data_IF_637842096518
#
_entry.id   IF_637842096518
#
_cell.length_a   1.000
_cell.length_b   1.000
_cell.length_c   1.000
_cell.angle_alpha   90.00
_cell.angle_beta   90.00
_cell.angle_gamma   90.00
#
_symmetry.space_group_name_H-M   'P 1'
#
loop_
_entity.id
_entity.type
_entity.pdbx_description
1 polymer ?
#
# COMPACT_ATOMS: atom_id res chain seq x y z
N UNK A 1 6.61 13.88 3.35
CA UNK A 1 5.99 12.84 2.60
C UNK A 1 4.73 13.01 1.73
N UNK A 2 4.12 12.22 0.75
CA UNK A 2 3.18 12.91 0.03
C UNK A 2 1.96 13.70 0.34
N UNK A 3 1.70 12.98 1.40
CA UNK A 3 0.74 13.46 2.34
C UNK A 3 0.89 14.68 3.07
N UNK A 4 2.34 15.51 3.41
CA UNK A 4 2.81 16.64 3.75
C UNK A 4 2.16 17.48 2.22
N UNK A 5 2.33 17.17 1.48
CA UNK A 5 2.33 18.17 0.18
C UNK A 5 0.38 18.19 -0.23
N UNK A 6 -0.28 17.54 -0.27
CA UNK A 6 -1.65 17.38 -0.49
C UNK A 6 -2.33 16.48 1.02
N UNK A 7 -3.03 17.73 1.78
CA UNK A 7 -3.14 17.08 3.28
C UNK A 7 -4.51 16.67 2.93
N UNK A 8 -5.26 16.81 2.05
CA UNK A 8 -7.16 16.28 1.27
C UNK A 8 -6.43 14.79 1.55
N UNK A 9 -5.20 14.61 1.23
CA UNK A 9 -5.17 12.48 0.76
C UNK A 9 -5.47 11.93 1.87
N UNK A 10 -5.19 12.17 3.12
CA UNK A 10 -5.99 11.57 4.23
C UNK A 10 -6.52 12.35 5.61
N UNK A 11 -6.96 12.04 6.17
CA UNK A 11 -7.33 12.78 7.64
C UNK A 11 -6.17 12.74 8.18
N UNK A 12 -5.85 13.28 9.34
CA UNK A 12 -4.77 12.97 10.35
C UNK A 12 -4.79 11.93 10.83
N UNK A 13 -5.84 11.58 11.76
CA UNK A 13 -5.87 9.93 12.30
C UNK A 13 -5.42 9.25 11.23
N UNK A 14 -6.16 9.22 9.79
CA UNK A 14 -5.46 8.07 9.21
C UNK A 14 -4.45 7.90 8.43
N UNK A 15 -3.49 9.09 7.99
CA UNK A 15 -2.00 9.38 8.13
C UNK A 15 -1.41 8.42 9.12
N UNK A 16 -1.64 9.36 10.23
CA UNK A 16 -1.13 8.16 12.13
C UNK A 16 -1.47 6.84 11.47
N UNK A 17 -2.87 6.32 11.35
CA UNK A 17 -2.72 4.96 11.55
C UNK A 17 -1.83 4.16 10.28
N UNK A 18 -2.22 4.85 9.05
CA UNK A 18 -1.35 4.04 8.32
C UNK A 18 -0.05 4.31 8.34
N UNK A 19 0.79 5.11 8.62
CA UNK A 19 2.08 5.55 8.72
C UNK A 19 2.85 4.24 10.08
N UNK A 20 1.89 4.24 11.00
CA UNK A 20 2.66 4.13 12.41
C UNK A 20 2.36 2.12 11.85
N UNK A 21 0.70 1.53 11.09
CA UNK A 21 0.78 0.57 10.97
C UNK A 21 1.62 0.02 10.53
N UNK A 22 1.85 0.41 9.29
CA UNK A 22 2.89 0.34 8.35
C UNK A 22 4.79 -0.34 8.84
N UNK A 23 4.65 0.83 9.86
CA UNK A 23 6.03 0.43 10.55
C UNK A 23 5.67 -0.43 11.87
N UNK A 24 4.45 -0.35 12.21
CA UNK A 24 4.55 -1.82 12.77
C UNK A 24 5.10 -3.29 12.52
N UNK A 25 4.32 -2.97 11.38
CA UNK A 25 4.27 -4.23 10.45
C UNK A 25 6.16 -4.95 9.97
N UNK A 26 6.61 -3.55 9.67
CA UNK A 26 8.31 -3.70 8.97
C UNK A 26 8.81 -4.57 10.25
N UNK A 27 8.63 -3.74 11.66
CA UNK A 27 9.23 -4.08 12.98
C UNK A 27 9.19 -5.30 13.50
N UNK A 28 7.62 -6.08 13.02
CA UNK A 28 7.17 -7.19 14.17
C UNK A 28 8.17 -8.48 12.70
N UNK A 29 7.67 -8.33 11.52
CA UNK A 29 8.91 -8.63 10.73
C UNK A 29 9.94 -9.31 10.38
N UNK A 30 10.87 -8.13 10.45
CA UNK A 30 12.10 -7.84 11.78
C UNK A 30 12.16 -8.70 12.27
N UNK A 31 11.40 -8.53 13.90
CA UNK A 31 11.00 -9.16 15.12
C UNK A 31 11.14 -10.77 14.35
N UNK A 32 9.96 -11.41 13.77
CA UNK A 32 9.94 -12.80 13.37
C UNK A 32 10.91 -13.39 12.34
N UNK A 33 11.50 -12.81 11.91
CA UNK A 33 12.65 -13.27 10.93
C UNK A 33 13.74 -13.79 11.61
N UNK A 34 13.73 -13.30 12.72
CA UNK A 34 15.31 -13.71 13.54
C UNK A 34 16.86 -13.41 13.04
N UNK A 35 16.65 -12.15 12.53
CA UNK A 35 17.95 -11.55 11.51
C UNK A 35 18.69 -11.18 12.74
N UNK A 36 20.17 -11.70 12.87
CA UNK A 36 21.39 -11.31 13.25
C UNK A 36 21.23 -9.52 13.38
N UNK A 37 21.80 -9.03 14.56
CA UNK A 37 21.87 -8.06 14.99
C UNK A 37 20.06 -7.47 14.57
N UNK A 38 19.11 -8.07 14.73
CA UNK A 38 17.78 -7.71 14.89
C UNK A 38 17.81 -6.12 15.68
N UNK A 39 18.26 -6.20 17.15
CA UNK A 39 17.79 -4.75 17.59
C UNK A 39 18.69 -3.48 16.64
N UNK A 40 19.85 -3.40 15.94
CA UNK A 40 20.45 -2.64 15.37
C UNK A 40 19.37 -2.47 14.27
N UNK A 41 18.60 -3.10 13.43
CA UNK A 41 17.99 -3.12 12.46
C UNK A 41 16.31 -2.33 12.85
N UNK A 42 15.80 -2.98 14.23
CA UNK A 42 14.59 -2.73 15.02
C UNK A 42 14.78 -1.22 14.93
N UNK A 43 15.87 -0.78 15.98
CA UNK A 43 15.99 0.49 16.73
C UNK A 43 15.38 1.99 15.70
N UNK A 44 16.04 2.28 14.28
CA UNK A 44 16.24 3.17 13.61
C UNK A 44 14.42 3.18 13.25
N UNK A 45 13.64 2.15 13.46
CA UNK A 45 12.19 2.11 13.06
C UNK A 45 11.60 1.99 14.27
N UNK A 46 11.79 1.88 15.45
CA UNK A 46 11.28 2.14 16.89
C UNK A 46 11.80 3.89 17.01
N UNK A 47 12.45 4.35 16.98
CA UNK A 47 13.05 6.15 17.15
C UNK A 47 12.21 6.75 16.05
N UNK A 48 11.62 6.69 14.86
CA UNK A 48 11.39 7.10 13.90
C UNK A 48 9.65 7.05 14.28
N UNK A 49 9.35 5.98 15.43
CA UNK A 49 7.65 5.56 15.74
C UNK A 49 7.69 7.04 16.54
N UNK A 50 8.82 6.81 17.85
CA UNK A 50 8.39 7.72 18.52
C UNK A 50 8.16 9.35 18.23
N UNK A 51 9.54 9.56 17.53
CA UNK A 51 9.06 11.30 16.61
C UNK A 51 7.64 11.51 16.50
N UNK A 52 7.54 10.75 15.62
CA UNK A 52 5.95 10.02 14.77
C UNK A 52 5.30 10.30 15.90
N UNK A 53 4.96 9.82 17.18
CA UNK A 53 4.24 9.55 17.93
C UNK A 53 4.03 11.41 18.69
N UNK A 54 5.42 11.83 19.27
CA UNK A 54 4.95 12.83 19.43
C UNK A 54 5.16 14.57 18.63
N UNK A 55 5.06 14.10 17.48
CA UNK A 55 4.84 15.41 16.34
C UNK A 55 3.22 15.20 16.43
N UNK A 56 2.77 13.90 16.12
CA UNK A 56 1.01 14.07 16.14
C UNK A 56 0.52 14.60 17.53
N UNK A 57 0.74 14.22 18.96
CA UNK A 57 0.86 14.62 20.19
C UNK A 57 0.92 15.96 20.39
N UNK A 58 1.68 16.54 19.52
CA UNK A 58 2.16 18.16 19.68
C UNK A 58 0.89 19.12 18.83
N UNK A 59 0.56 18.16 18.32
CA UNK A 59 -0.55 18.98 17.03
C UNK A 59 -2.01 18.44 17.58
N UNK A 60 -2.32 17.70 18.07
CA UNK A 60 -3.95 17.12 18.88
C UNK A 60 -3.90 17.82 19.94
N UNK A 61 -5.06 19.34 20.18
CA UNK A 61 -5.89 19.72 20.34
C UNK A 61 -6.79 19.01 21.58
N UNK A 62 -6.78 18.34 22.01
CA UNK A 62 -7.69 17.42 22.82
C UNK A 62 -7.89 16.39 22.25
N UNK A 63 -7.70 15.24 21.20
CA UNK A 63 -7.58 14.27 21.17
C UNK A 63 -6.63 13.33 22.37
N UNK A 64 -7.09 12.18 22.87
CA UNK A 64 -6.33 10.86 23.28
C UNK A 64 -5.52 10.73 22.48
N UNK A 65 -4.03 10.85 23.15
CA UNK A 65 -2.58 10.19 22.79
C UNK A 65 -3.39 8.57 22.44
N UNK A 66 -2.95 8.30 21.07
CA UNK A 66 -3.05 6.80 20.65
C UNK A 66 -1.70 6.10 21.41
N UNK A 67 -2.09 5.75 23.14
CA UNK A 67 -1.83 4.83 24.34
C UNK A 67 -1.03 3.30 23.45
N UNK A 68 -1.83 3.37 22.85
CA UNK A 68 -1.08 1.99 22.01
C UNK A 68 -0.58 1.98 21.34
N UNK A 69 0.15 3.16 20.76
CA UNK A 69 1.82 3.22 19.91
C UNK A 69 2.53 3.38 21.08
N UNK A 70 2.77 3.78 22.26
CA UNK A 70 3.75 3.94 23.63
C UNK A 70 3.57 2.14 24.06
N UNK A 71 2.75 1.82 24.30
CA UNK A 71 2.47 0.23 24.57
C UNK A 71 3.02 -0.37 23.67
N UNK A 72 2.91 -0.54 21.97
CA UNK A 72 3.75 -0.79 21.29
C UNK A 72 5.56 -0.78 21.02
N UNK A 73 5.36 -0.02 21.81
CA UNK A 73 7.05 0.87 21.63
C UNK A 73 7.71 -0.05 22.93
N UNK A 74 7.15 -0.40 23.94
CA UNK A 74 7.20 -0.80 25.10
C UNK A 74 7.04 -2.73 24.76
N UNK A 75 6.37 -3.20 24.13
CA UNK A 75 5.89 -4.19 23.85
C UNK A 75 7.43 -4.85 23.05
N UNK A 76 7.97 -3.80 21.53
CA UNK A 76 8.77 -4.30 20.98
C UNK A 76 10.24 -4.05 21.61
N UNK A 77 10.22 -4.03 22.59
CA UNK A 77 11.72 -3.63 23.50
C UNK A 77 11.68 -4.29 24.53
N UNK A 78 10.45 -5.12 24.56
CA UNK A 78 10.07 -6.74 25.38
C UNK A 78 10.59 -7.71 24.58
N UNK A 79 10.13 -7.74 23.61
CA UNK A 79 10.28 -9.20 22.05
C UNK A 79 11.85 -9.22 22.24
N UNK A 80 12.58 -7.56 22.17
CA UNK A 80 13.95 -8.12 22.02
C UNK A 80 15.03 -8.12 22.75
N UNK A 81 14.82 -8.62 23.80
CA UNK A 81 15.26 -8.40 25.19
C UNK A 81 15.18 -9.62 25.94
N UNK A 82 13.46 -10.30 25.66
CA UNK A 82 13.81 -11.67 26.12
C UNK A 82 13.00 -12.49 25.05
N UNK A 83 13.98 -13.50 24.72
CA UNK A 83 13.43 -14.86 23.97
C UNK A 83 12.42 -15.81 24.03
N UNK A 84 11.77 -16.01 25.16
CA UNK A 84 10.75 -16.59 25.30
C UNK A 84 9.38 -15.91 25.19
N UNK A 85 10.08 -14.64 25.56
CA UNK A 85 8.10 -13.74 25.68
C UNK A 85 8.30 -13.25 23.98
N UNK A 86 8.83 -13.68 23.28
CA UNK A 86 9.05 -13.56 21.98
C UNK A 86 8.36 -14.78 21.02
N UNK A 87 8.78 -15.52 21.89
CA UNK A 87 8.42 -16.96 20.96
C UNK A 87 7.13 -16.67 21.77
N UNK A 88 6.35 -16.96 22.71
CA UNK A 88 5.27 -16.47 23.38
C UNK A 88 4.46 -15.60 22.33
N UNK A 89 4.63 -14.41 22.43
CA UNK A 89 4.16 -13.49 20.95
C UNK A 89 3.69 -14.10 20.28
N UNK A 90 4.83 -14.49 19.25
CA UNK A 90 4.64 -14.83 17.48
C UNK A 90 3.75 -16.31 17.94
N UNK A 91 3.54 -16.92 18.69
CA UNK A 91 3.08 -18.23 18.72
C UNK A 91 1.06 -18.43 19.24
N UNK A 92 0.72 -17.20 20.34
CA UNK A 92 -0.31 -16.74 20.85
C UNK A 92 -0.85 -15.77 20.92
N UNK A 93 -0.35 -14.88 20.79
CA UNK A 93 -0.85 -13.26 20.63
C UNK A 93 -0.57 -12.21 18.98
N UNK A 94 0.63 -12.41 18.29
CA UNK A 94 0.65 -11.91 17.35
C UNK A 94 -0.92 -12.05 16.24
N UNK A 95 -1.69 -13.50 15.44
CA UNK A 95 -2.58 -13.86 14.99
C UNK A 95 -3.64 -13.06 15.35
N UNK A 96 -3.75 -12.93 16.73
CA UNK A 96 -4.96 -12.14 17.42
C UNK A 96 -5.11 -10.34 17.45
N UNK A 97 -3.40 -9.62 17.71
CA UNK A 97 -3.47 -8.44 18.12
C UNK A 97 -2.84 -7.85 16.52
N UNK A 98 -2.34 -8.79 15.35
CA UNK A 98 -1.56 -8.08 14.17
C UNK A 98 -1.83 -9.17 13.22
N UNK A 99 -2.98 -10.10 12.94
CA UNK A 99 -3.38 -11.28 12.04
C UNK A 99 -4.34 -10.13 10.97
N UNK A 100 -5.14 -11.39 10.60
CA UNK A 100 -5.75 -10.60 9.67
C UNK A 100 -6.90 -9.43 9.40
N UNK A 101 -7.22 -9.03 10.54
CA UNK A 101 -8.51 -8.23 10.96
C UNK A 101 -7.18 -6.44 10.79
N UNK A 102 -6.08 -6.44 11.30
CA UNK A 102 -5.28 -5.46 10.96
C UNK A 102 -4.39 -5.31 9.83
N UNK A 103 -4.43 -6.53 8.80
CA UNK A 103 -3.75 -6.45 7.58
C UNK A 103 -4.76 -6.10 7.04
N UNK A 104 -6.39 -6.33 7.25
CA UNK A 104 -7.22 -6.09 6.18
C UNK A 104 -7.41 -3.62 6.62
N UNK A 105 -7.36 -3.39 7.47
CA UNK A 105 -7.65 -2.13 8.32
C UNK A 105 -6.43 -1.50 7.61
N UNK A 106 -4.96 -2.27 8.00
CA UNK A 106 -3.72 -1.15 7.00
C UNK A 106 -4.63 -1.25 5.49
N UNK A 107 -4.85 -2.43 4.47
CA UNK A 107 -4.61 -2.43 3.14
C UNK A 107 -6.17 -1.31 2.93
N UNK A 108 -7.08 -1.25 3.51
CA UNK A 108 -8.32 -0.48 3.31
C UNK A 108 -7.51 1.00 3.21
N UNK A 109 -6.46 1.43 4.28
CA UNK A 109 -5.97 3.12 4.51
C UNK A 109 -4.99 3.03 3.36
N UNK A 110 -4.39 1.95 2.77
CA UNK A 110 -3.90 2.19 1.66
C UNK A 110 -4.33 2.59 0.49
N UNK A 111 -5.23 1.40 0.28
CA UNK A 111 -6.09 1.60 -0.79
C UNK A 111 -7.02 3.11 -1.18
N UNK A 112 -7.55 3.63 0.27
CA UNK A 112 -8.24 5.20 0.42
C UNK A 112 -6.90 5.84 0.03
N UNK A 113 -6.12 6.27 0.38
CA UNK A 113 -4.51 6.78 0.04
C UNK A 113 -4.26 6.77 -1.29
N UNK A 114 -4.53 5.76 -2.08
CA UNK A 114 -3.99 5.67 -3.49
C UNK A 114 -5.06 5.95 -4.62
N UNK A 115 -6.31 5.56 -4.32
CA UNK A 115 -7.43 6.05 -4.53
C UNK A 115 -8.00 7.70 -4.70
N UNK A 116 -7.76 7.84 -3.66
CA UNK A 116 -7.11 9.84 -3.90
C UNK A 116 -6.27 10.67 -4.34
N UNK A 117 -4.61 9.63 -4.60
CA UNK A 117 -3.85 10.28 -4.89
C UNK A 117 -3.97 9.79 -6.47
N UNK A 118 -4.80 8.72 -6.85
CA UNK A 118 -5.05 8.71 -8.21
C UNK A 118 -5.63 10.17 -9.06
N UNK A 119 -6.92 10.64 -8.02
CA UNK A 119 -7.70 11.72 -8.43
C UNK A 119 -6.60 13.41 -8.45
N UNK A 120 -5.21 13.11 -8.25
CA UNK A 120 -4.69 14.15 -8.11
C UNK A 120 -3.59 14.34 -9.54
N UNK A 121 -4.06 12.92 -10.39
CA UNK A 121 -2.57 12.53 -11.32
C UNK A 121 -3.45 13.10 -12.29
N UNK A 122 -2.65 13.76 -12.98
CA UNK A 122 -3.38 14.06 -14.69
C UNK A 122 -3.47 12.97 -15.47
N UNK A 123 -4.56 12.84 -16.05
CA UNK A 123 -4.93 11.93 -17.54
C UNK A 123 -3.70 12.21 -18.54
N UNK A 124 -2.74 10.72 -18.09
CA UNK A 124 -1.80 10.80 -19.30
C UNK A 124 -1.67 10.34 -20.51
N UNK A 125 -1.69 10.86 -21.67
CA UNK A 125 -1.40 10.50 -23.17
C UNK A 125 -0.92 9.47 -22.94
N UNK A 126 -0.94 8.58 -24.10
CA UNK A 126 0.19 7.42 -24.05
C UNK A 126 1.31 7.74 -24.55
N UNK A 127 1.28 8.81 -25.15
CA UNK A 127 2.47 9.62 -26.16
C UNK A 127 3.36 10.22 -24.24
N UNK A 128 2.71 10.69 -23.40
CA UNK A 128 3.91 11.28 -22.10
C UNK A 128 3.91 9.87 -21.16
N UNK A 129 3.17 8.63 -21.40
CA UNK A 129 3.23 7.75 -20.82
C UNK A 129 4.60 7.28 -21.48
N UNK A 130 4.71 6.83 -22.73
CA UNK A 130 5.54 6.64 -23.74
C UNK A 130 6.89 7.33 -23.51
N UNK A 131 7.27 8.37 -23.01
CA UNK A 131 8.26 9.29 -22.91
C UNK A 131 8.95 9.06 -21.90
N UNK A 132 8.17 8.62 -20.61
CA UNK A 132 8.71 8.37 -19.17
C UNK A 132 9.38 6.98 -19.25
N UNK A 133 8.96 6.11 -20.03
CA UNK A 133 9.73 4.72 -20.06
C UNK A 133 10.65 4.87 -21.54
N UNK A 134 10.66 6.05 -22.67
CA UNK A 134 11.90 5.71 -23.32
C UNK A 134 12.93 6.49 -23.33
N UNK A 135 13.00 7.50 -21.61
CA UNK A 135 14.52 7.92 -21.21
C UNK A 135 14.76 7.32 -19.70
N UNK A 136 14.42 6.34 -19.38
CA UNK A 136 14.39 5.43 -18.31
C UNK A 136 15.03 3.95 -18.46
N UNK A 137 14.90 3.63 -19.60
CA UNK A 137 14.39 1.94 -19.51
C UNK A 137 15.30 1.43 -20.13
N UNK A 138 16.64 0.82 -19.65
CA UNK A 138 17.14 0.21 -20.00
C UNK A 138 16.36 -2.42 -19.71
N UNK A 139 15.03 -1.90 -18.81
CA UNK A 139 14.20 -2.50 -18.14
C UNK A 139 13.42 -3.33 -19.72
N UNK A 140 12.78 -1.97 -20.73
CA UNK A 140 11.97 -2.09 -21.76
C UNK A 140 12.72 -2.94 -22.79
N UNK A 141 14.01 -2.60 -22.83
CA UNK A 141 14.33 -2.88 -24.06
C UNK A 141 15.10 -4.67 -23.92
N UNK A 142 15.40 -5.10 -22.41
CA UNK A 142 15.68 -6.46 -22.18
C UNK A 142 14.02 -6.83 -22.30
N UNK A 143 12.99 -6.12 -21.99
CA UNK A 143 11.51 -6.77 -21.83
C UNK A 143 11.15 -7.04 -23.81
N UNK A 144 11.49 -5.80 -24.40
CA UNK A 144 11.46 -6.08 -25.74
C UNK A 144 11.99 -6.97 -26.58
N UNK A 145 13.60 -7.14 -26.35
CA UNK A 145 14.69 -8.25 -26.79
C UNK A 145 14.70 -9.60 -25.80
N UNK A 146 14.18 -9.89 -24.59
CA UNK A 146 13.71 -11.45 -24.35
C UNK A 146 12.09 -11.78 -25.03
N UNK A 147 11.47 -11.02 -25.41
CA UNK A 147 10.20 -11.39 -26.43
C UNK A 147 10.76 -11.61 -27.95
N UNK A 148 12.47 -10.80 -28.48
CA UNK A 148 12.80 -11.28 -29.54
C UNK A 148 13.98 -12.48 -29.74
N UNK A 149 14.17 -12.53 -28.33
CA UNK A 149 15.09 -13.45 -28.24
C UNK A 149 14.83 -15.09 -28.11
N UNK A 150 13.60 -15.04 -27.74
CA UNK A 150 13.30 -16.61 -27.59
C UNK A 150 12.11 -17.14 -28.37
N UNK A 151 12.55 -17.80 -29.53
CA UNK A 151 11.76 -18.30 -30.94
C UNK A 151 11.03 -17.49 -31.68
N UNK A 152 10.86 -17.84 -33.21
CA UNK A 152 9.72 -17.33 -33.74
C UNK A 152 8.63 -17.41 -33.03
N UNK A 153 8.18 -15.82 -33.13
CA UNK A 153 6.89 -15.71 -33.29
C UNK A 153 7.14 -14.49 -33.68
N UNK A 154 6.16 -14.45 -35.19
CA UNK A 154 5.90 -13.56 -36.26
C UNK A 154 5.45 -12.20 -34.96
N UNK A 155 5.64 -10.33 -35.36
CA UNK A 155 4.88 -9.17 -34.99
C UNK A 155 3.73 -9.59 -34.73
N UNK A 156 3.10 -10.20 -35.21
CA UNK A 156 1.39 -10.06 -35.45
C UNK A 156 0.52 -10.47 -33.99
N UNK A 157 1.52 -11.11 -33.14
CA UNK A 157 1.08 -11.43 -31.51
C UNK A 157 0.93 -10.25 -31.07
N UNK A 158 1.54 -9.47 -31.09
CA UNK A 158 0.86 -7.93 -30.27
C UNK A 158 -0.29 -7.29 -30.62
N UNK A 159 -0.09 -7.37 -32.23
CA UNK A 159 -1.11 -6.21 -32.60
C UNK A 159 -2.39 -6.84 -32.69
N UNK A 160 -2.48 -8.54 -32.56
CA UNK A 160 -3.74 -8.86 -32.29
C UNK A 160 -4.38 -9.14 -31.07
N UNK A 161 -3.40 -9.36 -30.01
CA UNK A 161 -3.41 -8.79 -28.34
C UNK A 161 -4.00 -7.43 -28.37
N UNK A 162 -3.31 -6.56 -28.62
CA UNK A 162 -3.84 -5.20 -28.62
C UNK A 162 -4.96 -4.75 -29.29
N UNK A 163 -5.06 -5.49 -30.72
CA UNK A 163 -6.74 -5.59 -31.08
C UNK A 163 -7.39 -6.18 -30.48
N UNK A 164 -7.60 -6.88 -29.92
CA UNK A 164 -8.54 -7.70 -28.70
C UNK A 164 -9.06 -7.59 -27.40
N UNK A 165 -7.62 -6.27 -26.83
CA UNK A 165 -7.83 -5.71 -25.83
C UNK A 165 -9.24 -3.95 -26.73
N UNK A 166 -8.28 -3.36 -27.25
CA UNK A 166 -9.48 -2.29 -28.14
C UNK A 166 -10.71 -2.32 -28.00
N UNK A 167 -10.79 -3.79 -28.84
CA UNK A 167 -12.09 -4.69 -29.02
C UNK A 167 -12.55 -4.68 -27.92
N UNK A 168 -12.51 -5.12 -27.03
CA UNK A 168 -12.97 -5.22 -25.58
C UNK A 168 -13.07 -4.34 -24.89
N UNK A 169 -12.83 -3.15 -25.06
CA UNK A 169 -12.59 -1.71 -24.11
C UNK A 169 -14.04 -1.64 -25.08
N UNK A 170 -14.05 -1.34 -26.40
CA UNK A 170 -15.21 -1.09 -27.59
C UNK A 170 -16.12 -1.51 -27.06
N UNK A 171 -16.66 -2.64 -26.82
CA UNK A 171 -17.60 -4.10 -26.85
C UNK A 171 -18.32 -3.40 -25.19
N UNK A 172 -17.19 -2.81 -24.43
CA UNK A 172 -17.56 -2.26 -22.83
C UNK A 172 -18.44 -1.04 -23.09
N UNK A 173 -17.97 -0.54 -24.03
CA UNK A 173 -18.43 1.34 -23.99
C UNK A 173 -19.79 1.45 -24.59
N UNK A 174 -20.22 0.12 -25.70
CA UNK A 174 -21.45 0.07 -26.34
C UNK A 174 -22.12 -0.47 -25.21
N UNK A 175 -22.27 -1.67 -24.85
CA UNK A 175 -22.72 -2.20 -23.32
C UNK A 175 -22.89 -1.04 -22.18
N UNK A 176 -22.67 -0.24 -21.66
CA UNK A 176 -22.74 1.14 -21.00
C UNK A 176 -23.54 1.87 -21.96
N UNK A 177 -23.57 2.15 -23.39
CA UNK A 177 -24.40 3.01 -24.00
C UNK A 177 -26.09 2.34 -24.20
N UNK A 178 -25.73 1.13 -24.53
CA UNK A 178 -27.30 0.29 -24.11
C UNK A 178 -28.01 0.35 -23.07
N UNK A 179 -27.35 0.10 -21.92
CA UNK A 179 -27.75 -0.09 -20.51
C UNK A 179 -28.20 1.22 -20.06
N UNK A 180 -28.54 2.73 -20.54
CA UNK A 180 -29.49 3.84 -19.86
C UNK A 180 -30.95 3.55 -20.38
N UNK A 181 -31.39 2.35 -20.72
CA UNK A 181 -32.77 2.28 -20.29
C UNK A 181 -32.97 0.68 -19.67
N UNK A 182 -33.14 0.56 -18.42
CA UNK A 182 -33.95 -0.32 -17.44
C UNK A 182 -33.67 0.26 -16.20
N UNK A 183 -34.35 1.01 -15.59
CA UNK A 183 -34.91 0.94 -14.09
C UNK A 183 -34.32 -0.42 -13.60
N UNK A 184 -33.63 -0.07 -12.69
CA UNK A 184 -34.10 -0.87 -11.03
C UNK A 184 -33.53 -0.80 -10.09
N UNK A 185 -33.76 0.05 -9.03
CA UNK A 185 -33.48 0.52 -7.75
C UNK A 185 -32.70 -0.73 -7.02
N UNK A 186 -31.92 -0.06 -5.91
CA UNK A 186 -31.35 -1.27 -4.85
C UNK A 186 -30.51 0.16 -4.48
N UNK A 187 -31.43 0.70 -3.13
CA UNK A 187 -30.66 1.53 -1.98
C UNK A 187 -29.90 0.41 -1.17
N UNK A 188 -28.40 0.42 -0.57
CA UNK A 188 -27.94 -0.21 0.83
C UNK A 188 -27.31 1.03 1.19
N UNK A 189 -27.52 0.44 2.34
CA UNK A 189 -27.71 1.36 3.87
C UNK A 189 -26.17 1.41 4.20
N UNK A 190 -25.56 2.83 4.38
CA UNK A 190 -24.71 3.05 4.93
C UNK A 190 -24.42 2.74 6.15
N UNK A 191 -23.03 2.11 6.78
CA UNK A 191 -22.59 2.30 8.33
C UNK A 191 -21.81 3.55 8.72
#
# INVERSE_FOLDING_TARGET
>A
MVTDLVPELLTRRQKAQLTLGLRAQLILNICQLGAPCESEHVQPHLDRMKELIQSWLSQADGGNPELSSLEFIDLVQNLLNNPDEKEHFFQKVFDEEFGPMYDEAIQALMWLFLTRLEKFLPVQTFHQVASVFGEGSCILEECVQSVSAESVVTPVSWCDELGALLQFHKDLNQLDQNGKSANKTVSVVEI
#
